data_IF_784528273729
#
_entry.id   IF_784528273729
#
_cell.length_a   1.000
_cell.length_b   1.000
_cell.length_c   1.000
_cell.angle_alpha   90.00
_cell.angle_beta   90.00
_cell.angle_gamma   90.00
#
_symmetry.space_group_name_H-M   'P 1'
#
loop_
_entity.id
_entity.type
_entity.pdbx_description
1 polymer ?
#
# COMPACT_ATOMS: atom_id res chain seq x y z
N UNK A 1 -19.68 -8.73 31.33
CA UNK A 1 -17.86 -8.87 30.64
C UNK A 1 -18.65 -8.77 29.12
N UNK A 2 -17.64 -8.55 28.11
CA UNK A 2 -18.19 -8.89 27.22
C UNK A 2 -16.90 -9.98 26.64
N UNK A 3 -17.24 -10.59 25.06
CA UNK A 3 -16.08 -11.30 24.89
C UNK A 3 -15.29 -10.66 23.67
N UNK A 4 -14.01 -11.21 23.42
CA UNK A 4 -12.74 -10.77 23.11
C UNK A 4 -13.51 -10.40 21.57
N UNK A 5 -14.19 -11.12 20.61
CA UNK A 5 -14.73 -10.38 19.60
C UNK A 5 -15.70 -9.64 19.16
N UNK A 6 -16.63 -9.20 20.58
CA UNK A 6 -17.22 -8.04 20.90
C UNK A 6 -16.50 -6.86 21.10
N UNK A 7 -15.35 -7.12 22.03
CA UNK A 7 -14.56 -5.94 22.53
C UNK A 7 -13.80 -5.53 21.11
N UNK A 8 -13.26 -6.88 19.62
CA UNK A 8 -12.46 -6.16 18.40
C UNK A 8 -13.89 -5.30 17.68
N UNK A 9 -14.56 -5.94 18.11
CA UNK A 9 -15.95 -5.37 16.78
C UNK A 9 -15.79 -3.72 17.56
N UNK A 10 -16.13 -3.17 18.78
CA UNK A 10 -16.57 -2.15 19.08
C UNK A 10 -15.33 -1.29 19.41
N UNK A 11 -13.75 -1.75 19.18
CA UNK A 11 -12.47 -1.07 18.74
C UNK A 11 -12.44 -0.50 17.86
N UNK A 12 -13.18 -1.36 16.54
CA UNK A 12 -12.73 -0.99 14.87
C UNK A 12 -13.79 -0.56 14.59
N UNK A 13 -15.15 -0.43 15.09
CA UNK A 13 -16.28 0.39 14.98
C UNK A 13 -16.48 1.75 15.26
N UNK A 14 -15.23 2.48 16.22
CA UNK A 14 -14.68 3.58 16.54
C UNK A 14 -13.00 4.26 16.09
N UNK A 15 -12.95 3.57 15.56
CA UNK A 15 -11.44 4.19 14.99
C UNK A 15 -11.43 4.16 13.09
N UNK A 16 -11.29 5.55 13.25
CA UNK A 16 -11.60 6.23 11.72
C UNK A 16 -10.13 5.83 11.07
N UNK A 17 -10.11 5.92 9.48
CA UNK A 17 -9.07 5.45 8.87
C UNK A 17 -8.51 7.01 8.47
N UNK A 18 -7.14 7.09 8.86
CA UNK A 18 -6.48 8.04 8.65
C UNK A 18 -6.92 8.93 7.22
N UNK A 19 -6.78 10.45 6.47
CA UNK A 19 -6.72 10.61 5.31
C UNK A 19 -5.39 10.13 4.97
N UNK A 20 -5.37 10.24 3.44
CA UNK A 20 -4.02 10.44 2.62
C UNK A 20 -3.56 11.44 2.40
N UNK A 21 -2.08 11.52 2.32
CA UNK A 21 -1.12 12.62 2.29
C UNK A 21 0.05 11.64 1.53
N UNK A 22 0.19 12.89 0.57
CA UNK A 22 1.61 12.29 -0.32
C UNK A 22 3.15 12.63 0.00
N UNK A 23 3.89 11.63 0.57
CA UNK A 23 5.31 11.01 1.13
C UNK A 23 6.30 10.54 -0.07
N UNK A 24 7.33 11.34 0.21
CA UNK A 24 8.31 10.80 -0.46
C UNK A 24 8.55 9.22 -0.96
N UNK A 25 9.14 9.01 -2.03
CA UNK A 25 9.16 6.81 -1.96
C UNK A 25 10.06 6.93 -0.63
N UNK A 26 10.63 7.27 -0.28
CA UNK A 26 12.25 7.11 0.82
C UNK A 26 11.54 6.85 2.15
N UNK A 27 10.21 7.24 2.36
CA UNK A 27 9.37 6.97 3.55
C UNK A 27 8.38 6.50 3.55
N UNK A 28 7.81 5.80 1.83
CA UNK A 28 6.51 5.03 2.09
C UNK A 28 6.57 3.62 2.68
N UNK A 29 7.88 3.40 3.28
CA UNK A 29 7.66 2.02 3.75
C UNK A 29 7.25 1.59 5.08
N UNK A 30 6.02 1.05 5.22
CA UNK A 30 5.14 0.85 6.51
C UNK A 30 4.12 1.66 6.01
N UNK A 31 3.61 2.51 5.18
CA UNK A 31 1.99 3.00 4.86
C UNK A 31 1.24 2.07 4.03
N UNK A 32 0.29 2.50 4.01
CA UNK A 32 -0.78 1.98 2.79
C UNK A 32 -0.96 2.67 1.40
N UNK A 33 -1.18 2.26 0.63
CA UNK A 33 -1.25 2.85 -0.88
C UNK A 33 -2.93 3.26 -0.60
N UNK A 34 -3.32 4.73 -0.63
CA UNK A 34 -4.35 5.23 -1.07
C UNK A 34 -4.97 5.70 -2.09
N UNK A 35 -3.89 4.71 -3.34
CA UNK A 35 -4.50 5.05 -4.66
C UNK A 35 -3.84 3.68 -5.63
N UNK A 36 -4.22 3.70 -6.61
CA UNK A 36 -3.86 2.23 -7.36
C UNK A 36 -2.77 2.94 -8.18
N UNK A 37 -1.37 2.28 -8.40
CA UNK A 37 -0.32 2.65 -9.10
C UNK A 37 -0.48 1.70 -10.10
N UNK A 38 -0.25 2.26 -11.27
CA UNK A 38 -0.11 1.87 -12.37
C UNK A 38 1.46 1.89 -13.39
N UNK A 39 1.99 1.23 -14.36
CA UNK A 39 3.23 1.43 -14.97
C UNK A 39 2.41 2.76 -15.91
N UNK A 40 3.83 3.01 -16.06
CA UNK A 40 3.78 4.74 -16.95
C UNK A 40 4.56 4.00 -18.21
N UNK A 41 4.32 2.76 -18.32
CA UNK A 41 5.20 2.33 -19.80
C UNK A 41 5.52 0.80 -19.60
N UNK A 42 5.84 -0.02 -20.65
CA UNK A 42 6.19 -0.78 -21.03
C UNK A 42 7.94 -1.40 -20.34
N UNK A 43 8.04 -1.90 -19.78
CA UNK A 43 9.78 -2.78 -19.40
C UNK A 43 10.24 -3.89 -19.40
N UNK A 44 11.12 -4.05 -20.25
CA UNK A 44 11.82 -3.17 -20.60
C UNK A 44 11.13 -2.68 -21.85
N UNK A 45 11.23 -1.11 -22.20
CA UNK A 45 10.98 -0.51 -23.61
C UNK A 45 11.53 -0.67 -24.44
N UNK A 46 12.40 -1.90 -24.86
CA UNK A 46 13.17 -2.82 -26.29
C UNK A 46 13.49 -3.74 -25.82
N UNK A 47 13.94 -4.71 -27.12
CA UNK A 47 14.47 -5.94 -26.72
C UNK A 47 15.74 -5.77 -26.34
N UNK A 48 15.99 -6.34 -25.37
CA UNK A 48 17.00 -5.91 -24.38
C UNK A 48 17.81 -7.82 -24.36
N UNK A 49 18.69 -7.66 -24.64
CA UNK A 49 19.67 -9.41 -24.19
C UNK A 49 19.56 -9.03 -23.19
N UNK A 50 19.40 -10.51 -21.87
CA UNK A 50 19.79 -10.70 -20.31
C UNK A 50 21.19 -11.01 -20.71
N UNK A 51 21.81 -11.85 -21.91
CA UNK A 51 23.17 -12.87 -21.54
C UNK A 51 24.18 -11.86 -22.69
N UNK A 52 25.59 -11.56 -22.06
CA UNK A 52 27.01 -11.35 -22.93
C UNK A 52 26.75 -12.42 -24.27
N UNK A 53 26.93 -12.15 -25.44
CA UNK A 53 27.14 -13.12 -25.86
C UNK A 53 28.80 -12.85 -26.85
#
# INVERSE_FOLDING_TARGET
>A
MITLEEARERIVAHVEAAGATEIPLAGAHGHILAEAVVADGFYPSADRSTMDG
#
